data_IF_407085190052
#
_entry.id   IF_407085190052
#
_cell.length_a   1.000
_cell.length_b   1.000
_cell.length_c   1.000
_cell.angle_alpha   90.00
_cell.angle_beta   90.00
_cell.angle_gamma   90.00
#
_symmetry.space_group_name_H-M   'P 1'
#
loop_
_entity.id
_entity.type
_entity.pdbx_description
1 polymer ?
#
# COMPACT_ATOMS: atom_id res chain seq x y z
N UNK A 1 23.61 -12.38 7.96
CA UNK A 1 22.01 -13.22 8.78
C UNK A 1 21.75 -14.30 8.56
N UNK A 2 21.36 -15.38 8.76
CA UNK A 2 21.01 -16.48 8.50
C UNK A 2 19.81 -16.34 7.77
N UNK A 3 18.87 -17.25 6.71
CA UNK A 3 17.72 -16.84 5.94
C UNK A 3 16.67 -17.34 6.76
N UNK A 4 16.78 -18.08 7.83
CA UNK A 4 15.95 -18.30 8.94
C UNK A 4 15.33 -16.95 9.53
N UNK A 5 16.32 -16.05 9.58
CA UNK A 5 16.34 -14.77 10.15
C UNK A 5 15.54 -13.40 9.72
N UNK A 6 15.86 -13.80 8.46
CA UNK A 6 15.34 -12.76 7.56
C UNK A 6 13.60 -13.01 6.94
N UNK A 7 13.62 -14.39 6.84
CA UNK A 7 12.00 -14.73 6.97
C UNK A 7 11.28 -14.39 7.98
N UNK A 8 11.89 -14.60 9.31
CA UNK A 8 11.46 -14.72 10.88
C UNK A 8 10.78 -12.80 10.81
N UNK A 9 11.84 -11.76 10.16
CA UNK A 9 12.21 -10.39 9.48
C UNK A 9 11.10 -9.73 9.03
N UNK A 10 11.21 -10.43 8.14
CA UNK A 10 9.81 -10.53 6.67
C UNK A 10 8.56 -10.55 7.37
N UNK A 11 8.34 -12.01 8.16
CA UNK A 11 6.66 -11.83 8.51
C UNK A 11 6.53 -10.97 9.15
N UNK A 12 7.48 -10.65 10.43
CA UNK A 12 7.28 -9.25 11.55
C UNK A 12 6.86 -7.91 11.22
N UNK A 13 7.84 -8.04 9.90
CA UNK A 13 7.34 -6.70 9.27
C UNK A 13 6.20 -6.42 8.52
N UNK A 14 5.69 -7.21 7.94
CA UNK A 14 4.41 -7.91 6.81
C UNK A 14 3.13 -7.42 8.01
N UNK A 15 3.34 -8.24 9.15
CA UNK A 15 2.38 -8.18 10.49
C UNK A 15 2.13 -7.14 10.47
N UNK A 16 2.82 -6.50 11.01
CA UNK A 16 3.15 -4.89 11.35
C UNK A 16 2.12 -3.72 10.12
N UNK A 17 2.77 -3.95 8.93
CA UNK A 17 2.45 -3.04 7.80
C UNK A 17 0.83 -3.72 7.54
N UNK A 18 0.83 -5.01 7.55
CA UNK A 18 -0.56 -5.18 7.41
C UNK A 18 -1.52 -4.54 7.85
N UNK A 19 -1.50 -3.90 9.34
CA UNK A 19 -2.75 -3.58 10.11
C UNK A 19 -3.50 -2.16 9.57
N UNK A 20 -2.37 -1.75 8.46
CA UNK A 20 -3.18 -0.48 7.52
C UNK A 20 -3.89 -0.89 6.41
N UNK A 21 -3.82 -1.76 6.18
CA UNK A 21 -4.61 -2.66 4.88
C UNK A 21 -5.92 -2.17 4.67
N UNK A 22 -5.79 -1.49 3.19
CA UNK A 22 -7.30 -1.04 2.74
C UNK A 22 -8.33 -2.01 3.15
N UNK A 23 -8.04 -2.83 3.10
CA UNK A 23 -9.22 -4.17 3.60
C UNK A 23 -9.45 -4.64 4.70
N UNK A 24 -8.82 -3.88 5.33
CA UNK A 24 -8.51 -4.20 6.70
C UNK A 24 -8.09 -5.81 7.80
N UNK A 25 -7.40 -5.97 8.75
CA UNK A 25 -6.64 -6.76 9.30
C UNK A 25 -6.71 -7.94 9.29
N UNK A 26 -7.91 -8.20 9.42
CA UNK A 26 -8.96 -9.74 9.43
C UNK A 26 -8.92 -10.05 8.09
N UNK A 27 -8.70 -9.59 6.69
CA UNK A 27 -8.43 -9.83 5.76
C UNK A 27 -6.95 -10.33 5.24
N UNK A 28 -6.40 -9.16 5.61
CA UNK A 28 -4.64 -9.40 5.77
C UNK A 28 -4.31 -10.55 5.81
N UNK A 29 -4.40 -11.08 7.43
CA UNK A 29 -3.66 -11.38 8.25
C UNK A 29 -3.61 -13.01 7.58
N UNK A 30 -4.83 -14.02 7.19
CA UNK A 30 -5.32 -15.37 7.12
C UNK A 30 -4.48 -15.25 6.05
N UNK A 31 -4.44 -14.75 4.90
CA UNK A 31 -3.69 -14.23 3.66
C UNK A 31 -1.87 -14.43 3.78
N UNK A 32 -1.91 -13.34 4.37
CA UNK A 32 -0.07 -13.80 5.29
C UNK A 32 0.06 -14.84 5.60
N UNK A 33 -0.78 -15.59 6.00
CA UNK A 33 -0.13 -16.67 7.38
C UNK A 33 -0.33 -18.00 6.27
N UNK A 34 -1.45 -17.90 5.39
CA UNK A 34 -1.41 -18.84 4.40
C UNK A 34 -0.28 -19.02 3.09
N UNK A 35 0.23 -17.57 3.23
CA UNK A 35 1.23 -17.65 2.04
C UNK A 35 2.72 -18.23 2.55
N UNK A 36 2.94 -17.96 3.74
CA UNK A 36 4.03 -18.39 4.67
C UNK A 36 4.19 -19.98 4.59
N UNK A 37 2.63 -20.49 5.08
CA UNK A 37 2.55 -21.91 5.40
C UNK A 37 2.62 -22.24 4.34
N UNK A 38 2.29 -21.82 2.91
CA UNK A 38 2.80 -22.80 1.40
C UNK A 38 3.91 -23.20 1.34
N UNK A 39 4.88 -22.23 1.54
CA UNK A 39 6.27 -22.17 1.25
C UNK A 39 7.01 -23.17 2.47
N UNK A 40 6.56 -23.26 3.36
CA UNK A 40 7.06 -23.86 4.66
C UNK A 40 8.16 -25.19 4.53
N UNK A 41 7.85 -25.57 3.49
CA UNK A 41 8.80 -26.97 3.38
C UNK A 41 9.38 -26.66 2.41
N UNK A 42 9.98 -25.58 1.47
CA UNK A 42 11.31 -25.29 0.90
C UNK A 42 12.08 -25.29 1.14
N UNK A 43 13.19 -26.13 1.00
CA UNK A 43 14.46 -26.59 1.41
C UNK A 43 15.85 -25.78 0.34
N UNK A 44 15.53 -25.74 -0.58
CA UNK A 44 16.33 -25.07 -1.56
C UNK A 44 16.82 -23.66 -1.00
N UNK A 45 17.77 -23.14 -0.74
CA UNK A 45 18.48 -21.92 -0.41
C UNK A 45 18.40 -20.76 -1.63
N UNK A 46 18.48 -20.94 -2.68
CA UNK A 46 18.36 -20.14 -3.64
C UNK A 46 16.85 -19.91 -3.79
N UNK A 47 15.77 -20.87 -3.87
CA UNK A 47 14.25 -20.75 -4.07
C UNK A 47 14.13 -19.57 -2.54
N UNK A 48 14.47 -20.03 -1.35
CA UNK A 48 13.90 -19.29 0.19
C UNK A 48 14.39 -17.53 -0.04
N UNK A 49 15.67 -17.36 -0.64
CA UNK A 49 15.76 -16.60 -1.01
C UNK A 49 15.22 -15.46 -2.23
N UNK A 50 15.15 -15.69 -3.37
CA UNK A 50 13.50 -15.66 -4.22
C UNK A 50 12.55 -15.21 -3.60
N UNK A 51 12.29 -15.95 -2.92
CA UNK A 51 10.74 -16.21 -2.10
C UNK A 51 10.87 -14.72 -1.29
N UNK A 52 12.17 -14.58 0.15
CA UNK A 52 12.29 -12.93 0.70
C UNK A 52 12.29 -12.11 -0.34
N UNK A 53 12.88 -12.20 -1.87
CA UNK A 53 12.84 -11.06 -2.03
C UNK A 53 11.90 -10.67 -2.12
N UNK A 54 10.93 -11.46 -3.35
CA UNK A 54 9.53 -11.60 -2.99
C UNK A 54 8.61 -10.74 -2.35
N UNK A 55 8.78 -11.45 -0.87
CA UNK A 55 7.91 -10.41 -0.30
C UNK A 55 8.22 -8.80 0.21
N UNK A 56 9.82 -8.63 0.30
CA UNK A 56 10.62 -7.71 0.29
C UNK A 56 10.00 -6.39 -0.74
N UNK A 57 9.01 -6.99 -2.29
CA UNK A 57 8.67 -6.54 -2.92
C UNK A 57 7.33 -5.94 -2.74
N UNK A 58 6.31 -6.87 -1.96
CA UNK A 58 4.99 -6.66 -1.07
C UNK A 58 5.05 -5.37 -0.33
N UNK A 59 6.38 -5.53 0.50
CA UNK A 59 6.82 -4.63 1.79
C UNK A 59 6.69 -3.68 1.16
N UNK A 60 7.05 -2.87 -0.06
CA UNK A 60 7.35 -1.76 -0.65
C UNK A 60 6.31 -1.25 -1.45
N UNK A 61 5.14 -2.24 -1.67
CA UNK A 61 3.91 -2.36 -2.01
C UNK A 61 3.02 -1.70 -1.58
N UNK A 62 2.79 -2.29 -0.55
CA UNK A 62 2.14 -1.48 1.18
C UNK A 62 2.25 -0.34 1.70
N UNK A 63 3.58 0.13 1.69
CA UNK A 63 4.20 1.40 1.93
C UNK A 63 4.08 2.23 0.51
N UNK A 64 3.48 2.08 -0.34
CA UNK A 64 3.47 2.94 -1.20
C UNK A 64 1.96 3.08 -1.31
N UNK A 65 1.21 2.23 -0.78
CA UNK A 65 -0.23 2.01 -0.64
C UNK A 65 -0.87 3.22 0.18
N UNK A 66 0.17 3.15 1.68
CA UNK A 66 0.12 4.07 2.49
C UNK A 66 0.30 5.30 2.39
N UNK A 67 1.18 5.63 1.86
CA UNK A 67 2.14 6.82 0.83
C UNK A 67 0.35 7.89 0.06
N UNK A 68 0.12 6.92 -0.51
CA UNK A 68 -0.96 7.08 -1.60
C UNK A 68 -1.90 7.49 -1.05
N UNK A 69 -2.29 6.58 0.02
CA UNK A 69 -3.68 7.24 1.16
C UNK A 69 -3.18 8.56 1.77
N UNK A 70 -2.43 8.51 2.18
CA UNK A 70 -1.80 10.21 3.09
C UNK A 70 -1.86 10.84 1.78
N UNK A 71 -1.26 10.71 0.81
CA UNK A 71 -1.12 12.36 -0.66
C UNK A 71 -2.77 12.40 -0.68
N UNK A 72 -3.64 11.21 -0.88
CA UNK A 72 -4.84 11.60 -1.53
C UNK A 72 -5.71 12.85 -0.70
N UNK A 73 -5.20 12.38 1.24
CA UNK A 73 -6.03 12.63 2.03
C UNK A 73 -5.62 14.37 2.12
N UNK A 74 -4.42 14.64 1.65
CA UNK A 74 -3.32 15.65 2.25
C UNK A 74 -4.08 16.75 0.40
N UNK A 75 -4.00 16.31 -0.98
CA UNK A 75 -4.56 16.77 -1.61
C UNK A 75 -5.90 17.31 -1.28
N UNK A 76 -6.46 16.24 -0.45
CA UNK A 76 -8.24 16.97 -0.74
C UNK A 76 -8.25 17.65 0.32
N UNK A 77 -7.31 18.14 1.39
CA UNK A 77 -7.22 18.98 2.20
C UNK A 77 -7.14 20.44 1.92
N UNK A 78 -5.98 20.65 1.02
CA UNK A 78 -4.75 21.78 0.68
C UNK A 78 -5.10 22.20 -0.74
N UNK A 79 -6.19 21.29 -1.59
CA UNK A 79 -6.26 21.82 -2.83
C UNK A 79 -8.02 21.56 -3.73
N UNK A 80 -8.46 21.52 -1.92
CA UNK A 80 -10.21 21.83 -2.59
C UNK A 80 -10.21 22.82 -2.96
N UNK A 81 -9.81 24.13 -2.43
CA UNK A 81 -10.51 25.27 -2.41
C UNK A 81 -10.28 26.30 -3.63
N UNK A 82 -8.91 25.38 -4.34
CA UNK A 82 -8.48 25.58 -5.56
C UNK A 82 -9.22 25.14 -6.78
N UNK A 83 -9.80 23.67 -6.60
CA UNK A 83 -11.14 23.18 -7.43
C UNK A 83 -12.15 23.88 -7.25
N UNK A 84 -12.46 24.33 -5.89
CA UNK A 84 -13.75 25.21 -5.81
C UNK A 84 -14.19 26.65 -6.42
N UNK A 85 -13.14 27.13 -6.52
CA UNK A 85 -12.72 28.70 -7.27
C UNK A 85 -12.52 27.94 -8.67
N UNK A 86 -11.88 27.33 -9.26
CA UNK A 86 -11.85 26.90 -10.91
C UNK A 86 -12.84 26.89 -11.08
N UNK A 87 -13.70 25.72 -10.46
CA UNK A 87 -14.95 25.89 -10.93
C UNK A 87 -16.26 26.84 -10.84
N UNK A 88 -15.75 27.59 -9.95
CA UNK A 88 -17.22 28.64 -9.65
C UNK A 88 -16.36 29.77 -10.46
N UNK A 89 -15.38 29.96 -11.04
CA UNK A 89 -14.47 30.75 -12.19
C UNK A 89 -15.08 30.17 -13.58
N UNK A 90 -15.09 29.14 -14.01
CA UNK A 90 -15.88 27.97 -15.11
C UNK A 90 -16.77 28.82 -15.22
N UNK A 91 -18.33 28.37 -14.19
CA UNK A 91 -19.08 28.59 -14.41
C UNK A 91 -19.54 29.98 -14.10
N UNK A 92 -18.69 30.92 -14.06
CA UNK A 92 -19.02 32.45 -13.90
C UNK A 92 -18.95 32.63 -16.01
N UNK A 93 -17.47 32.42 -16.51
CA UNK A 93 -17.43 32.12 -17.45
C UNK A 93 -18.50 31.56 -18.66
N UNK A 94 -19.18 30.96 -18.52
CA UNK A 94 -19.71 29.86 -19.21
C UNK A 94 -21.19 30.47 -19.04
N UNK A 95 -21.54 31.42 -18.22
CA UNK A 95 -22.47 32.22 -18.13
C UNK A 95 -22.55 33.60 -18.61
N UNK A 96 -21.03 34.16 -18.98
CA UNK A 96 -21.17 35.46 -19.36
C UNK A 96 -20.86 35.30 -20.90
N UNK A 97 -20.96 34.16 -21.05
CA UNK A 97 -20.62 33.90 -22.88
C UNK A 97 -21.83 33.71 -23.77
N UNK A 98 -22.83 33.60 -22.75
CA UNK A 98 -24.56 33.09 -23.63
C UNK A 98 -24.85 34.78 -23.72
N UNK A 99 -25.38 35.21 -24.86
CA UNK A 99 -25.64 36.47 -24.91
C UNK A 99 -27.42 36.68 -24.81
#
# INVERSE_FOLDING_TARGET
MSQRARVINLYKTLVYLGRDYPLGWDYFRPRLKAAFLKNRDVTDPKVVDQLIDRGNFVVKEIETLYMLKKYRTLKKRYYSEEKDSIVEISRKLESESCP
#
